data_IF_353412043608
#
_entry.id   IF_353412043608
#
_cell.length_a   1.000
_cell.length_b   1.000
_cell.length_c   1.000
_cell.angle_alpha   90.00
_cell.angle_beta   90.00
_cell.angle_gamma   90.00
#
_symmetry.space_group_name_H-M   'P 1'
#
loop_
_entity.id
_entity.type
_entity.pdbx_description
1 polymer ?
#
# COMPACT_ATOMS: atom_id res chain seq x y z
N UNK A 1 18.25 0.87 33.66
CA UNK A 1 16.76 2.04 33.32
C UNK A 1 15.89 1.17 32.35
N UNK A 2 14.79 1.52 32.64
CA UNK A 2 13.57 0.94 32.24
C UNK A 2 13.72 1.88 31.04
N UNK A 3 12.79 1.73 30.03
CA UNK A 3 12.79 2.51 28.91
C UNK A 3 11.18 3.82 29.18
N UNK A 4 11.15 4.36 29.03
CA UNK A 4 9.49 5.43 29.61
C UNK A 4 9.00 5.37 28.34
N UNK A 5 7.50 4.88 28.06
CA UNK A 5 6.70 4.85 26.98
C UNK A 5 5.79 6.62 27.15
N UNK A 6 6.78 7.37 26.13
CA UNK A 6 6.11 8.69 26.35
C UNK A 6 4.34 8.26 25.18
N UNK A 7 3.52 8.83 26.41
CA UNK A 7 2.02 8.50 25.95
C UNK A 7 1.74 9.93 25.92
N UNK A 8 1.90 10.79 24.31
CA UNK A 8 1.37 12.37 24.40
C UNK A 8 -0.07 12.60 24.56
N UNK A 9 -1.30 13.07 25.33
CA UNK A 9 -2.36 13.41 24.97
C UNK A 9 -2.49 14.95 24.70
N UNK A 10 -2.36 14.86 22.78
CA UNK A 10 -3.06 15.99 22.53
C UNK A 10 -4.44 16.36 22.31
N UNK A 11 -5.30 16.83 23.88
CA UNK A 11 -6.74 16.76 23.06
C UNK A 11 -6.75 18.45 23.15
N UNK A 12 -7.51 19.33 22.62
CA UNK A 12 -7.65 20.54 23.47
C UNK A 12 -9.17 20.05 23.63
N UNK A 13 -9.87 20.75 24.85
CA UNK A 13 -10.93 20.66 25.63
C UNK A 13 -12.34 21.06 24.47
N UNK A 14 -13.09 20.26 23.69
CA UNK A 14 -14.39 20.51 23.52
C UNK A 14 -15.43 19.83 23.78
N UNK A 15 -16.04 20.90 24.86
CA UNK A 15 -17.44 20.49 25.46
C UNK A 15 -18.37 19.82 24.70
N UNK A 16 -18.50 18.62 24.85
CA UNK A 16 -19.13 17.56 23.77
C UNK A 16 -19.92 17.23 24.67
N UNK A 17 -21.43 17.54 24.62
CA UNK A 17 -22.63 16.63 25.45
C UNK A 17 -22.89 15.17 25.48
N UNK A 18 -22.22 14.36 26.22
CA UNK A 18 -22.66 13.26 26.00
C UNK A 18 -23.58 12.63 25.90
N UNK A 19 -23.60 11.19 24.58
CA UNK A 19 -24.70 10.85 23.86
C UNK A 19 -24.90 9.88 25.01
N UNK A 20 -25.98 9.99 26.00
CA UNK A 20 -26.39 8.75 26.47
C UNK A 20 -27.29 7.71 25.89
N UNK A 21 -26.72 6.59 26.03
CA UNK A 21 -26.90 5.26 25.20
C UNK A 21 -26.32 4.60 24.58
N UNK A 22 -24.88 3.90 24.73
CA UNK A 22 -24.73 2.87 24.20
C UNK A 22 -24.98 1.57 24.20
N UNK A 23 -25.67 1.09 23.47
CA UNK A 23 -26.33 -0.33 23.47
C UNK A 23 -25.05 -0.90 23.61
N UNK A 24 -24.82 -2.05 25.00
CA UNK A 24 -23.85 -2.53 24.96
C UNK A 24 -23.16 -4.22 24.05
N UNK A 25 -24.03 -4.17 22.69
CA UNK A 25 -23.89 -5.49 21.73
C UNK A 25 -23.29 -4.89 20.39
N UNK A 26 -23.03 -3.77 20.01
CA UNK A 26 -22.62 -2.69 19.05
C UNK A 26 -21.29 -3.75 18.40
N UNK A 27 -20.67 -4.35 17.83
CA UNK A 27 -19.61 -5.02 17.43
C UNK A 27 -18.46 -3.89 17.54
N UNK A 28 -16.91 -3.83 18.12
CA UNK A 28 -16.10 -2.71 17.32
C UNK A 28 -15.35 -3.67 16.08
N UNK A 29 -14.30 -2.87 15.51
CA UNK A 29 -13.69 -3.50 14.65
C UNK A 29 -12.64 -2.49 14.62
N UNK A 30 -11.49 -3.10 14.92
CA UNK A 30 -10.00 -2.51 14.88
C UNK A 30 -9.32 -2.85 13.49
N UNK A 31 -8.75 -1.83 13.07
CA UNK A 31 -7.92 -1.80 12.05
C UNK A 31 -6.64 -1.05 12.73
N UNK A 32 -5.13 -1.96 12.07
CA UNK A 32 -3.71 -1.18 12.82
C UNK A 32 -2.87 -0.99 11.82
N UNK A 33 -2.34 -0.22 11.54
CA UNK A 33 -0.73 -0.23 10.87
C UNK A 33 0.57 -0.27 11.67
N UNK A 34 1.42 -0.95 10.75
CA UNK A 34 2.65 -0.93 11.64
C UNK A 34 3.84 -0.75 10.84
N UNK A 35 4.84 0.70 11.40
CA UNK A 35 5.80 0.36 10.33
C UNK A 35 7.32 0.30 11.49
N UNK A 36 8.33 -0.44 10.89
CA UNK A 36 9.56 -0.60 11.36
C UNK A 36 10.62 0.48 10.80
N UNK A 37 10.91 1.28 11.75
CA UNK A 37 12.44 2.30 10.86
C UNK A 37 13.59 1.76 11.81
N UNK A 38 14.49 1.10 11.22
CA UNK A 38 16.16 1.37 11.14
C UNK A 38 16.69 3.36 11.54
N UNK A 39 17.61 3.00 12.29
CA UNK A 39 18.38 4.42 12.52
C UNK A 39 18.93 5.18 11.97
N UNK A 40 19.60 4.31 10.30
CA UNK A 40 20.08 4.93 9.05
C UNK A 40 19.13 4.17 8.00
N UNK A 41 18.34 3.58 7.79
CA UNK A 41 16.86 3.41 6.96
C UNK A 41 17.47 2.57 5.76
N UNK A 42 18.26 1.73 6.11
CA UNK A 42 19.14 1.07 5.20
C UNK A 42 18.28 -0.21 5.15
N UNK A 43 17.07 -0.59 5.71
CA UNK A 43 16.44 -1.78 6.65
C UNK A 43 17.42 -2.73 6.61
N UNK A 44 18.18 -2.68 6.71
CA UNK A 44 19.67 -3.65 7.35
C UNK A 44 19.88 -3.42 8.68
N UNK A 45 19.26 -4.37 9.55
CA UNK A 45 19.60 -4.23 11.16
C UNK A 45 20.75 -4.66 11.35
N UNK A 46 22.24 -3.89 12.51
CA UNK A 46 22.67 -4.27 13.25
C UNK A 46 22.25 -4.52 14.57
N UNK A 47 23.47 -5.15 15.30
CA UNK A 47 23.63 -5.43 16.63
C UNK A 47 23.85 -4.10 17.14
N UNK A 48 23.00 -3.53 18.13
CA UNK A 48 23.22 -2.33 19.05
C UNK A 48 22.59 -1.59 18.27
N UNK A 49 21.85 -1.27 17.19
CA UNK A 49 21.05 -0.27 16.31
C UNK A 49 19.98 -0.47 16.86
N UNK A 50 19.41 1.12 16.64
CA UNK A 50 18.26 1.39 17.67
C UNK A 50 16.97 1.46 16.36
N UNK A 51 16.33 0.53 16.53
CA UNK A 51 15.00 0.30 15.66
C UNK A 51 13.42 0.86 16.76
N UNK A 52 12.80 1.67 15.58
CA UNK A 52 11.55 2.30 16.50
C UNK A 52 10.51 1.13 15.62
N UNK A 53 9.64 1.13 16.49
CA UNK A 53 8.26 0.85 15.62
C UNK A 53 7.33 1.61 15.86
N UNK A 54 6.99 2.04 14.69
CA UNK A 54 5.67 2.88 15.13
C UNK A 54 4.39 2.04 14.81
N UNK A 55 3.42 2.20 15.43
CA UNK A 55 1.69 1.92 15.20
C UNK A 55 0.50 2.99 15.25
N UNK A 56 -0.30 2.46 14.69
CA UNK A 56 -1.38 3.28 14.37
C UNK A 56 -2.20 2.06 14.38
N UNK A 57 -3.24 2.74 15.43
CA UNK A 57 -4.92 1.21 15.51
C UNK A 57 -5.86 2.42 15.70
N UNK A 58 -7.00 2.05 14.81
CA UNK A 58 -8.56 2.55 15.10
C UNK A 58 -9.35 1.75 14.75
N UNK A 59 -10.30 2.33 16.07
CA UNK A 59 -12.01 1.71 15.96
C UNK A 59 -12.63 2.08 14.81
N UNK A 60 -12.53 0.95 14.03
CA UNK A 60 -13.56 1.47 12.56
C UNK A 60 -15.05 1.02 13.32
N UNK A 61 -15.45 0.21 13.88
CA UNK A 61 -16.67 -0.23 13.75
C UNK A 61 -17.85 0.85 15.24
N UNK A 62 -19.10 0.65 15.28
CA UNK A 62 -19.82 1.21 16.01
C UNK A 62 -19.74 1.19 17.67
N UNK A 63 -19.22 -0.08 17.92
CA UNK A 63 -19.25 -0.81 19.43
C UNK A 63 -17.49 -0.08 20.02
N UNK A 64 -17.87 0.50 21.18
CA UNK A 64 -16.45 0.71 22.04
C UNK A 64 -15.98 -0.48 22.76
N UNK A 65 -14.38 -0.46 22.15
CA UNK A 65 -13.61 -1.46 22.63
C UNK A 65 -12.90 -1.30 24.02
N UNK A 66 -12.80 -2.17 24.81
CA UNK A 66 -12.48 -1.54 25.99
C UNK A 66 -11.07 -2.63 26.42
N UNK A 67 -9.64 -1.89 27.32
CA UNK A 67 -8.33 -2.77 27.16
C UNK A 67 -7.80 -3.15 25.97
N UNK A 68 -7.35 -2.31 25.01
CA UNK A 68 -7.08 -2.89 23.35
C UNK A 68 -5.49 -2.98 23.96
N UNK A 69 -4.72 -4.17 23.81
CA UNK A 69 -3.47 -4.45 23.77
C UNK A 69 -2.52 -4.81 22.46
N UNK A 70 -1.40 -4.33 22.38
CA UNK A 70 -0.57 -5.34 21.11
C UNK A 70 0.29 -5.93 20.98
N UNK A 71 0.44 -7.33 21.19
CA UNK A 71 1.09 -7.99 21.49
C UNK A 71 2.22 -8.31 20.64
N UNK A 72 3.31 -8.11 20.88
CA UNK A 72 4.79 -8.14 20.66
C UNK A 72 5.84 -9.54 20.60
N UNK A 73 5.96 -10.31 19.49
CA UNK A 73 6.45 -11.34 19.53
C UNK A 73 7.46 -11.87 18.32
N UNK A 74 8.31 -12.33 18.49
CA UNK A 74 9.27 -12.58 17.14
C UNK A 74 10.35 -13.41 17.82
N UNK A 75 11.79 -12.73 16.88
CA UNK A 75 13.60 -13.45 17.23
C UNK A 75 13.68 -12.30 18.20
N UNK A 76 14.43 -13.34 19.20
CA UNK A 76 14.95 -12.45 20.62
C UNK A 76 15.71 -11.20 20.61
N UNK A 77 16.52 -11.46 19.23
CA UNK A 77 17.58 -9.97 19.02
C UNK A 77 16.70 -8.78 18.88
N UNK A 78 15.18 -9.09 18.20
CA UNK A 78 14.06 -7.78 17.75
C UNK A 78 13.21 -7.25 19.05
N UNK A 79 13.06 -8.53 19.80
CA UNK A 79 11.47 -8.13 20.72
C UNK A 79 12.61 -7.92 22.27
N UNK A 80 13.31 -8.14 22.66
CA UNK A 80 13.83 -8.77 23.81
C UNK A 80 13.86 -7.31 24.56
N UNK A 81 14.05 -5.73 23.66
CA UNK A 81 13.86 -4.65 24.11
C UNK A 81 13.09 -4.06 23.98
N UNK A 82 12.20 -4.48 23.35
CA UNK A 82 10.76 -3.99 23.08
C UNK A 82 9.77 -4.67 24.33
N UNK A 83 8.40 -3.99 25.05
CA UNK A 83 7.73 -4.44 25.12
C UNK A 83 6.97 -5.74 24.77
N UNK A 84 6.66 -6.98 25.38
CA UNK A 84 5.92 -8.07 24.54
C UNK A 84 4.38 -7.51 24.37
N UNK A 85 4.19 -6.60 25.62
CA UNK A 85 2.78 -6.09 25.31
C UNK A 85 2.63 -4.43 25.27
N UNK A 86 2.45 -4.17 24.43
CA UNK A 86 1.89 -2.43 24.02
C UNK A 86 0.48 -2.35 24.85
N UNK A 87 -0.02 -1.18 25.84
CA UNK A 87 -1.00 -1.17 26.15
C UNK A 87 -1.88 0.44 25.62
N UNK A 88 -2.87 -0.17 24.74
CA UNK A 88 -3.25 1.12 23.78
C UNK A 88 -4.30 1.61 24.71
N UNK A 89 -5.19 0.93 25.69
CA UNK A 89 -5.95 1.16 26.15
C UNK A 89 -7.75 0.77 26.07
N UNK A 90 -8.46 2.03 26.11
CA UNK A 90 -10.07 1.72 25.45
C UNK A 90 -10.06 2.91 24.07
N UNK A 91 -11.11 2.24 23.12
CA UNK A 91 -11.10 2.91 22.01
C UNK A 91 -12.18 2.86 21.31
N UNK A 92 -12.95 3.98 21.20
CA UNK A 92 -14.21 4.76 21.23
C UNK A 92 -14.34 4.69 19.60
N UNK A 93 -15.94 4.31 19.21
CA UNK A 93 -15.75 4.31 17.18
C UNK A 93 -15.28 5.91 17.01
N UNK A 94 -14.51 5.45 16.08
CA UNK A 94 -14.14 6.65 15.19
C UNK A 94 -12.62 6.93 15.67
N UNK A 95 -12.25 6.27 17.22
CA UNK A 95 -10.67 6.79 18.13
C UNK A 95 -9.44 5.91 16.80
N UNK A 96 -8.48 7.17 16.55
CA UNK A 96 -6.93 6.59 16.06
C UNK A 96 -6.07 6.62 17.25
N UNK A 97 -5.52 5.88 17.77
CA UNK A 97 -4.78 5.79 18.30
C UNK A 97 -3.19 5.81 18.28
N UNK A 98 -2.07 6.12 18.70
CA UNK A 98 -0.72 5.81 18.30
C UNK A 98 0.46 5.46 19.18
N UNK A 99 0.83 4.45 18.87
CA UNK A 99 2.36 4.15 20.01
C UNK A 99 3.32 3.78 18.98
N UNK A 100 4.29 4.29 19.77
CA UNK A 100 5.94 4.33 19.24
C UNK A 100 6.58 4.31 20.15
N UNK A 101 7.40 2.86 19.53
CA UNK A 101 8.15 2.57 20.67
C UNK A 101 9.84 1.95 20.51
N UNK A 102 10.60 2.49 21.14
CA UNK A 102 12.03 2.17 20.72
C UNK A 102 12.85 1.09 21.32
N UNK A 103 13.47 0.22 20.18
CA UNK A 103 14.18 -1.10 20.84
C UNK A 103 15.70 -0.60 20.30
N UNK A 104 15.98 -1.39 20.44
CA UNK A 104 17.70 -1.92 20.38
C UNK A 104 17.89 -3.78 19.97
N UNK A 105 18.71 -3.39 18.77
CA UNK A 105 18.74 -4.57 18.22
C UNK A 105 19.62 -5.36 19.10
N UNK A 106 19.45 -6.58 19.56
CA UNK A 106 20.02 -7.43 20.51
C UNK A 106 21.40 -8.10 19.75
N UNK A 107 21.92 -9.11 20.48
CA UNK A 107 22.94 -10.16 20.11
C UNK A 107 22.89 -10.62 18.51
N UNK A 108 23.53 -10.35 17.91
CA UNK A 108 23.73 -11.43 16.58
C UNK A 108 24.86 -11.75 15.82
N UNK A 109 25.06 -13.11 16.04
CA UNK A 109 26.46 -13.76 15.77
C UNK A 109 26.68 -13.92 14.35
N UNK A 110 25.53 -13.84 13.42
CA UNK A 110 25.82 -14.41 11.82
C UNK A 110 24.73 -13.32 11.31
N UNK A 111 24.73 -13.17 10.26
CA UNK A 111 23.72 -12.54 9.26
C UNK A 111 22.59 -13.64 9.14
N UNK A 112 21.18 -13.27 9.42
CA UNK A 112 20.26 -13.99 9.70
C UNK A 112 19.01 -13.05 9.17
N UNK A 113 17.50 -13.59 9.01
CA UNK A 113 16.79 -13.17 9.18
C UNK A 113 15.71 -13.24 10.24
N UNK A 114 15.20 -11.85 11.02
CA UNK A 114 14.54 -11.74 12.21
C UNK A 114 12.89 -11.71 11.56
N UNK A 115 11.90 -12.15 12.93
CA UNK A 115 10.71 -11.89 12.54
C UNK A 115 10.14 -11.44 13.66
N UNK A 116 9.05 -9.93 13.29
CA UNK A 116 8.77 -9.53 14.20
C UNK A 116 7.30 -9.80 14.01
N UNK A 117 6.63 -10.01 15.06
CA UNK A 117 5.22 -10.17 14.63
C UNK A 117 4.24 -9.66 15.61
N UNK A 118 3.22 -9.13 14.96
CA UNK A 118 2.22 -8.18 15.70
C UNK A 118 1.02 -8.67 15.91
N UNK A 119 0.32 -8.95 17.19
CA UNK A 119 -1.31 -9.18 16.97
C UNK A 119 -2.05 -8.31 18.09
N UNK A 120 -3.38 -7.82 18.06
CA UNK A 120 -3.70 -7.26 18.87
C UNK A 120 -4.88 -8.18 19.15
N UNK A 121 -5.24 -7.80 20.91
CA UNK A 121 -6.28 -8.24 21.63
C UNK A 121 -6.79 -7.47 22.15
N UNK A 122 -8.14 -7.24 22.59
CA UNK A 122 -8.93 -6.78 23.69
C UNK A 122 -9.34 -7.09 25.14
N UNK A 123 -10.28 -7.02 26.47
CA UNK A 123 -10.88 -7.23 26.99
C UNK A 123 -12.64 -7.29 26.49
N UNK A 124 -13.18 -6.34 25.73
CA UNK A 124 -14.18 -7.03 24.93
C UNK A 124 -14.01 -8.10 24.34
N UNK A 125 -15.29 -8.77 23.88
CA UNK A 125 -15.56 -10.20 23.33
C UNK A 125 -16.18 -9.71 22.03
N UNK A 126 -16.83 -8.67 21.74
CA UNK A 126 -18.03 -8.17 20.30
C UNK A 126 -17.10 -7.35 19.57
N UNK A 127 -15.25 -8.25 19.49
CA UNK A 127 -14.47 -7.47 18.45
C UNK A 127 -14.36 -8.23 17.75
N UNK A 128 -14.44 -7.62 16.27
CA UNK A 128 -13.75 -8.08 15.19
C UNK A 128 -11.69 -7.65 15.15
N UNK A 129 -11.64 -8.70 15.35
CA UNK A 129 -9.54 -8.24 15.31
C UNK A 129 -9.04 -8.17 13.92
N UNK A 130 -8.15 -7.13 13.50
CA UNK A 130 -7.33 -6.91 12.42
C UNK A 130 -6.19 -8.79 12.04
N UNK A 131 -6.04 -8.93 10.88
CA UNK A 131 -5.09 -9.84 10.96
C UNK A 131 -3.37 -9.34 11.29
N UNK A 132 -2.95 -10.58 12.10
CA UNK A 132 -1.83 -10.41 12.33
C UNK A 132 -0.66 -10.17 11.23
N UNK A 133 0.28 -8.73 11.76
CA UNK A 133 0.90 -8.48 11.11
C UNK A 133 2.54 -9.38 11.30
N UNK A 134 3.35 -9.69 10.21
CA UNK A 134 4.60 -10.18 10.39
C UNK A 134 5.51 -9.32 9.35
N UNK A 135 6.27 -8.97 9.89
CA UNK A 135 7.73 -8.29 9.05
C UNK A 135 9.00 -9.69 9.46
N UNK A 136 9.93 -9.28 8.30
CA UNK A 136 10.49 -10.46 7.83
C UNK A 136 11.91 -8.90 7.95
N UNK A 137 13.07 -9.03 8.67
CA UNK A 137 13.70 -7.78 8.72
C UNK A 137 15.32 -8.72 8.45
N UNK A 138 16.37 -8.10 7.84
CA UNK A 138 17.63 -8.95 7.74
C UNK A 138 18.64 -8.28 8.81
N UNK A 139 19.22 -9.15 9.51
CA UNK A 139 20.18 -8.74 10.85
C UNK A 139 21.50 -9.51 10.76
N UNK A 140 22.85 -8.62 11.10
CA UNK A 140 23.69 -8.45 11.43
C UNK A 140 24.87 -8.19 11.96
N UNK A 141 25.65 -8.63 12.69
CA UNK A 141 26.70 -8.65 13.49
C UNK A 141 27.21 -7.12 13.93
N UNK A 142 27.54 -6.28 14.36
CA UNK A 142 27.52 -4.99 14.63
C UNK A 142 28.69 -4.62 14.14
N UNK A 143 29.54 -5.48 13.87
CA UNK A 143 30.81 -5.58 12.84
C UNK A 143 30.97 -5.56 11.12
N UNK A 144 29.91 -6.31 10.90
CA UNK A 144 29.61 -7.01 9.77
C UNK A 144 29.66 -5.89 8.76
N UNK A 145 30.37 -5.76 7.92
CA UNK A 145 30.66 -4.92 6.51
C UNK A 145 28.95 -4.77 5.85
N UNK A 146 28.61 -3.51 5.54
CA UNK A 146 27.53 -3.46 5.31
C UNK A 146 27.74 -3.58 3.36
N UNK A 147 28.00 -4.91 3.24
CA UNK A 147 28.33 -5.71 2.18
C UNK A 147 27.11 -5.03 1.33
N UNK A 148 27.25 -3.88 0.74
CA UNK A 148 26.75 -3.42 -0.58
C UNK A 148 25.21 -3.87 -0.80
N UNK A 149 24.98 -3.39 -0.13
CA UNK A 149 23.22 -3.10 -0.37
C UNK A 149 23.40 -1.91 -0.28
N UNK A 150 23.74 -0.69 -0.45
CA UNK A 150 23.57 0.12 -0.97
C UNK A 150 21.93 -0.27 -1.06
N UNK A 151 20.88 0.65 -0.85
CA UNK A 151 19.28 0.69 -1.20
C UNK A 151 19.76 0.51 -2.67
N UNK A 152 19.29 -0.28 -3.39
CA UNK A 152 19.49 0.08 -5.15
C UNK A 152 18.22 0.95 -5.27
N UNK A 153 18.80 2.41 -5.35
CA UNK A 153 17.71 3.18 -5.61
C UNK A 153 16.90 2.96 -6.84
N UNK A 154 15.75 2.12 -6.79
CA UNK A 154 14.49 1.51 -7.99
C UNK A 154 14.78 2.43 -9.41
N UNK A 155 14.77 3.69 -8.98
CA UNK A 155 15.44 5.09 -10.24
C UNK A 155 16.63 4.28 -11.11
N UNK A 156 17.92 4.05 -10.26
CA UNK A 156 18.89 3.66 -10.60
C UNK A 156 18.60 2.08 -11.46
N UNK A 157 18.33 1.99 -12.84
CA UNK A 157 18.51 1.02 -13.79
C UNK A 157 19.42 0.13 -13.73
N UNK A 158 19.44 -0.93 -13.31
CA UNK A 158 20.27 -2.24 -13.01
C UNK A 158 20.98 -2.33 -14.69
N UNK A 159 22.47 -2.20 -14.74
CA UNK A 159 22.91 -2.16 -15.89
C UNK A 159 23.23 -3.94 -16.22
N UNK A 160 21.79 -4.62 -16.75
CA UNK A 160 21.74 -5.60 -16.74
C UNK A 160 22.25 -5.75 -17.98
N UNK A 161 22.93 -7.26 -18.60
CA UNK A 161 23.58 -7.51 -19.76
C UNK A 161 22.02 -8.16 -20.79
N UNK A 162 21.19 -7.97 -21.34
CA UNK A 162 20.03 -8.60 -21.95
C UNK A 162 20.11 -10.23 -22.28
N UNK A 163 20.36 -10.62 -20.92
CA UNK A 163 19.65 -12.49 -20.81
C UNK A 163 18.41 -12.86 -21.17
N UNK A 164 17.89 -11.53 -20.86
CA UNK A 164 15.87 -12.34 -20.96
C UNK A 164 15.73 -11.69 -22.08
N UNK A 165 14.91 -12.33 -23.21
CA UNK A 165 14.58 -11.24 -24.18
C UNK A 165 13.12 -12.03 -24.28
N UNK A 166 11.81 -10.93 -24.84
CA UNK A 166 10.66 -11.01 -24.92
C UNK A 166 10.24 -10.41 -25.87
N UNK A 167 10.77 -10.78 -26.98
CA UNK A 167 10.50 -9.76 -28.54
C UNK A 167 8.93 -9.76 -28.79
N UNK A 168 7.97 -10.46 -28.30
CA UNK A 168 6.68 -10.89 -28.84
C UNK A 168 5.95 -10.01 -27.60
N UNK A 169 6.34 -9.31 -26.18
CA UNK A 169 6.18 -9.17 -24.92
C UNK A 169 5.45 -7.48 -25.45
N UNK A 170 4.45 -7.08 -25.03
CA UNK A 170 3.57 -5.72 -24.68
C UNK A 170 3.72 -5.09 -23.47
N UNK A 171 4.47 -3.71 -23.37
CA UNK A 171 4.22 -3.37 -22.16
C UNK A 171 3.43 -1.78 -22.10
N UNK A 172 2.66 -1.79 -21.48
CA UNK A 172 1.56 -0.50 -21.04
C UNK A 172 2.02 0.19 -19.87
N UNK A 173 2.92 1.19 -20.19
CA UNK A 173 2.75 2.06 -18.51
C UNK A 173 2.14 3.44 -18.93
N UNK A 174 1.19 3.71 -17.22
CA UNK A 174 0.52 4.41 -17.38
C UNK A 174 0.48 5.33 -16.05
N UNK A 175 1.26 6.73 -15.92
CA UNK A 175 1.24 7.50 -14.99
C UNK A 175 0.47 9.12 -14.83
N UNK A 176 -0.55 9.41 -14.29
CA UNK A 176 -0.95 10.13 -14.05
C UNK A 176 -0.63 10.56 -12.88
N UNK A 177 0.27 11.54 -12.61
CA UNK A 177 0.03 12.29 -10.93
C UNK A 177 -0.19 13.52 -11.41
N UNK A 178 -0.91 13.94 -12.32
CA UNK A 178 -1.71 15.77 -12.49
C UNK A 178 -2.84 15.36 -13.13
N UNK A 179 -4.07 16.21 -12.96
CA UNK A 179 -5.28 16.43 -13.08
C UNK A 179 -5.76 17.59 -13.64
N UNK A 180 -6.58 17.72 -15.01
CA UNK A 180 -6.61 19.09 -15.49
C UNK A 180 -8.00 19.49 -14.30
N UNK A 181 -8.64 18.55 -13.33
CA UNK A 181 -10.23 18.96 -12.86
C UNK A 181 -8.85 20.03 -11.89
N UNK A 182 -8.96 21.26 -11.09
CA UNK A 182 -8.95 22.12 -10.15
C UNK A 182 -9.34 21.78 -9.24
N UNK A 183 -8.53 21.89 -8.30
CA UNK A 183 -8.47 21.01 -6.90
C UNK A 183 -8.26 19.45 -6.30
N UNK A 184 -8.08 18.94 -7.49
CA UNK A 184 -7.63 17.17 -7.25
C UNK A 184 -6.15 17.33 -6.88
N UNK A 185 -5.94 16.54 -5.91
CA UNK A 185 -4.64 16.19 -5.25
C UNK A 185 -3.38 15.63 -6.71
N UNK A 186 -2.36 16.03 -6.51
CA UNK A 186 -1.10 15.31 -7.28
C UNK A 186 -0.84 14.31 -6.94
N UNK A 187 -0.84 13.17 -7.59
CA UNK A 187 -0.19 11.91 -7.20
C UNK A 187 1.53 12.20 -7.66
N UNK A 188 2.27 12.40 -6.21
CA UNK A 188 3.81 12.84 -6.84
C UNK A 188 4.68 12.21 -7.78
N UNK A 189 4.45 10.61 -7.59
CA UNK A 189 5.64 9.94 -8.20
C UNK A 189 5.05 8.91 -9.42
N UNK A 190 3.61 9.02 -9.31
CA UNK A 190 2.66 8.10 -10.67
C UNK A 190 3.42 8.30 -11.78
N UNK A 191 4.05 9.48 -12.34
CA UNK A 191 4.58 9.36 -13.98
C UNK A 191 6.09 8.66 -13.85
N UNK A 192 6.63 9.04 -12.44
CA UNK A 192 8.29 8.43 -12.48
C UNK A 192 8.31 7.10 -12.32
N UNK A 193 7.17 6.76 -11.69
CA UNK A 193 7.38 5.40 -11.10
C UNK A 193 6.62 4.39 -12.77
N UNK A 194 6.08 5.14 -13.40
CA UNK A 194 5.53 4.25 -14.67
C UNK A 194 6.64 4.36 -15.64
N UNK A 195 7.52 5.37 -16.02
CA UNK A 195 8.52 5.61 -17.03
C UNK A 195 9.45 4.60 -16.58
N UNK A 196 9.79 4.12 -14.98
CA UNK A 196 10.76 3.66 -14.37
C UNK A 196 10.32 2.06 -14.55
N UNK A 197 9.11 1.95 -14.12
CA UNK A 197 8.44 0.71 -14.70
C UNK A 197 8.71 -0.08 -16.33
N UNK A 198 8.62 1.35 -17.24
CA UNK A 198 9.11 1.41 -18.88
C UNK A 198 10.13 0.96 -18.94
N UNK A 199 11.27 1.34 -18.29
CA UNK A 199 12.56 1.73 -18.74
C UNK A 199 13.11 -0.18 -18.17
N UNK A 200 12.72 -0.44 -16.91
CA UNK A 200 12.87 -1.86 -16.54
C UNK A 200 12.04 -3.01 -17.14
N UNK A 201 10.86 -2.85 -17.92
CA UNK A 201 10.62 -3.78 -19.06
C UNK A 201 11.32 -4.34 -19.88
N UNK A 202 12.00 -2.48 -20.55
CA UNK A 202 12.65 -2.21 -21.60
C UNK A 202 14.46 -3.24 -21.66
N UNK A 203 14.69 -2.84 -20.12
CA UNK A 203 16.33 -3.18 -20.04
C UNK A 203 16.20 -4.38 -19.37
N UNK A 204 15.60 -4.70 -18.09
CA UNK A 204 15.57 -6.07 -17.39
C UNK A 204 14.91 -7.43 -18.42
N UNK A 205 13.98 -6.76 -18.49
CA UNK A 205 12.51 -7.64 -19.35
C UNK A 205 12.54 -8.01 -20.71
N UNK A 206 13.47 -7.28 -21.01
CA UNK A 206 14.01 -7.34 -22.86
C UNK A 206 12.54 -7.08 -23.63
N UNK A 207 11.76 -6.58 -23.30
CA UNK A 207 10.72 -5.88 -23.96
C UNK A 207 11.70 -4.99 -25.20
N UNK A 208 11.22 -5.01 -26.54
CA UNK A 208 11.72 -3.87 -27.77
C UNK A 208 11.04 -2.80 -27.14
N UNK A 209 11.73 -1.73 -27.25
CA UNK A 209 11.18 0.00 -26.96
C UNK A 209 9.52 0.26 -27.69
N UNK A 210 9.43 -0.07 -29.09
CA UNK A 210 8.84 0.21 -29.59
C UNK A 210 7.41 -0.03 -29.69
N UNK A 211 7.26 -1.71 -28.42
CA UNK A 211 6.53 -2.63 -27.95
C UNK A 211 5.92 -1.88 -26.44
N UNK A 212 6.39 -0.76 -26.33
CA UNK A 212 6.04 -0.34 -24.85
C UNK A 212 5.38 1.20 -25.26
N UNK A 213 4.18 1.12 -24.79
CA UNK A 213 3.33 2.38 -24.70
C UNK A 213 3.20 2.98 -23.11
N UNK A 214 3.81 4.47 -23.51
CA UNK A 214 3.59 5.40 -22.25
C UNK A 214 2.50 6.03 -22.17
N UNK A 215 1.85 6.19 -21.33
CA UNK A 215 0.64 7.37 -21.41
C UNK A 215 1.04 8.51 -19.71
N UNK A 216 1.34 9.49 -20.11
CA UNK A 216 2.08 9.90 -18.84
C UNK A 216 1.69 11.73 -19.12
N UNK A 217 0.94 11.74 -17.85
CA UNK A 217 0.39 13.13 -17.65
C UNK A 217 -0.42 13.78 -18.42
N UNK A 218 -0.82 15.04 -19.49
CA UNK A 218 -1.89 15.01 -20.61
C UNK A 218 -2.09 14.26 -21.73
N UNK A 219 -1.18 13.01 -21.71
CA UNK A 219 -1.51 11.61 -22.69
C UNK A 219 -1.78 10.59 -22.30
N UNK A 220 -2.70 10.79 -21.10
CA UNK A 220 -3.45 9.67 -20.23
C UNK A 220 -4.59 9.82 -19.90
N UNK A 221 -5.44 10.58 -21.65
CA UNK A 221 -6.87 11.07 -21.66
C UNK A 221 -7.63 10.31 -21.48
N UNK A 222 -8.62 9.67 -20.82
CA UNK A 222 -10.14 8.51 -21.27
C UNK A 222 -10.01 8.11 -22.30
N UNK A 223 -9.99 9.22 -23.69
CA UNK A 223 -9.41 8.73 -24.98
C UNK A 223 -8.34 7.96 -25.64
N UNK A 224 -7.43 7.93 -24.88
CA UNK A 224 -5.84 7.88 -24.78
C UNK A 224 -6.25 6.47 -24.42
N UNK A 225 -6.27 6.48 -23.08
CA UNK A 225 -6.63 4.82 -22.49
C UNK A 225 -7.49 3.77 -23.07
N UNK A 226 -8.80 4.39 -24.04
CA UNK A 226 -9.71 4.07 -24.83
C UNK A 226 -8.82 2.99 -25.98
N UNK A 227 -8.44 4.42 -26.76
CA UNK A 227 -7.93 3.99 -27.89
C UNK A 227 -6.17 2.80 -27.60
N UNK A 228 -5.77 2.84 -26.74
CA UNK A 228 -4.52 1.68 -26.25
C UNK A 228 -5.25 0.18 -25.89
N UNK A 229 -6.04 0.13 -25.31
CA UNK A 229 -6.81 -0.80 -24.56
C UNK A 229 -7.46 -1.48 -26.35
N UNK A 230 -8.14 -0.93 -26.88
CA UNK A 230 -9.28 -1.32 -27.87
C UNK A 230 -9.01 -1.09 -29.29
N UNK A 231 -7.83 -0.30 -29.48
CA UNK A 231 -7.29 -0.30 -30.89
C UNK A 231 -6.19 -0.73 -30.69
N UNK A 232 -5.34 -0.27 -29.79
CA UNK A 232 -3.89 -0.39 -30.29
C UNK A 232 -3.28 -1.36 -29.99
N UNK A 233 -3.58 -2.04 -28.83
CA UNK A 233 -2.53 -3.67 -27.68
C UNK A 233 -3.47 -4.52 -28.93
N UNK A 234 -4.79 -4.99 -29.12
CA UNK A 234 -5.17 -5.73 -30.27
C UNK A 234 -4.44 -6.08 -31.60
N UNK A 235 -3.63 -4.53 -32.54
CA UNK A 235 -3.05 -5.11 -33.29
C UNK A 235 -1.89 -5.24 -32.87
N UNK A 236 -1.23 -5.21 -31.48
CA UNK A 236 0.25 -5.67 -30.99
C UNK A 236 0.50 -7.46 -30.81
N UNK A 237 -1.02 -8.05 -30.88
CA UNK A 237 -0.51 -9.20 -29.83
C UNK A 237 -0.89 -10.20 -30.37
N UNK A 238 -0.93 -11.26 -30.39
CA UNK A 238 -0.84 -12.97 -30.83
C UNK A 238 -0.78 -13.72 -29.88
N UNK A 239 -1.24 -15.59 -30.10
CA UNK A 239 -1.95 -16.06 -28.73
C UNK A 239 -0.08 -16.26 -27.96
N UNK A 240 0.84 -15.89 -28.27
CA UNK A 240 2.45 -15.96 -27.58
C UNK A 240 2.34 -14.97 -26.98
N UNK A 241 1.65 -14.08 -26.83
CA UNK A 241 2.56 -12.52 -26.37
C UNK A 241 1.74 -12.62 -24.62
N UNK A 242 2.61 -12.01 -24.02
CA UNK A 242 2.69 -11.67 -22.84
C UNK A 242 2.51 -10.45 -22.49
N UNK A 243 1.01 -9.57 -22.34
CA UNK A 243 1.14 -8.36 -21.94
C UNK A 243 1.17 -7.94 -20.69
N UNK A 244 2.55 -6.69 -20.35
CA UNK A 244 2.40 -6.30 -18.85
C UNK A 244 1.82 -4.86 -19.06
N UNK A 245 0.81 -4.14 -18.01
CA UNK A 245 0.03 -3.20 -17.28
C UNK A 245 0.65 -2.66 -15.98
N UNK A 246 1.17 -1.53 -16.47
CA UNK A 246 1.40 -0.77 -14.77
C UNK A 246 0.31 0.24 -14.61
N UNK A 247 -0.27 0.62 -14.24
CA UNK A 247 -1.34 1.60 -13.73
C UNK A 247 -0.97 2.39 -12.84
N UNK A 248 -0.32 3.65 -12.40
CA UNK A 248 -0.32 4.46 -10.84
C UNK A 248 -0.74 5.84 -11.21
N UNK A 249 -1.64 6.20 -9.91
CA UNK A 249 -2.56 7.45 -10.14
C UNK A 249 -3.56 7.46 -8.99
N UNK A 250 -4.21 8.41 -9.91
CA UNK A 250 -6.03 8.12 -8.64
C UNK A 250 -6.90 7.26 -9.06
N UNK A 251 -7.39 6.58 -8.60
CA UNK A 251 -9.03 5.66 -8.55
C UNK A 251 -10.05 6.54 -7.84
N UNK A 252 -11.00 6.26 -8.48
CA UNK A 252 -12.56 6.09 -7.51
C UNK A 252 -13.52 5.10 -6.95
N UNK A 253 -13.69 4.99 -6.25
CA UNK A 253 -14.37 3.85 -6.05
C UNK A 253 -15.86 4.35 -6.05
N UNK A 254 -16.88 3.45 -7.00
CA UNK A 254 -18.31 3.95 -6.82
C UNK A 254 -18.91 3.41 -5.60
N UNK A 255 -19.56 4.14 -4.96
CA UNK A 255 -20.02 3.79 -3.25
C UNK A 255 -21.09 3.02 -3.46
N UNK A 256 -21.78 2.77 -4.81
CA UNK A 256 -22.85 1.54 -4.87
C UNK A 256 -22.75 0.18 -5.05
N UNK A 257 -21.18 0.53 -5.81
CA UNK A 257 -20.92 -0.90 -6.64
C UNK A 257 -19.49 -1.51 -6.12
N UNK A 258 -18.78 -0.59 -5.59
CA UNK A 258 -17.57 -0.69 -4.75
C UNK A 258 -16.29 -1.31 -6.25
N UNK A 259 -16.87 -0.60 -7.61
CA UNK A 259 -16.09 -0.74 -8.81
C UNK A 259 -15.03 0.41 -8.64
N UNK A 260 -13.65 0.14 -8.86
CA UNK A 260 -12.98 0.97 -9.26
C UNK A 260 -12.82 1.61 -10.75
N UNK A 261 -12.54 2.49 -10.46
CA UNK A 261 -12.27 3.25 -11.96
C UNK A 261 -10.75 4.25 -11.85
N UNK A 262 -10.00 4.40 -12.59
CA UNK A 262 -8.98 5.12 -12.50
C UNK A 262 -9.22 6.49 -13.24
N UNK A 263 -9.05 7.89 -12.68
CA UNK A 263 -9.07 8.91 -12.62
C UNK A 263 -8.11 9.33 -13.95
N UNK A 264 -8.60 8.98 -15.61
CA UNK A 264 -7.42 9.63 -16.23
C UNK A 264 -6.65 11.36 -16.42
N UNK A 265 -5.87 12.10 -17.01
CA UNK A 265 -5.82 13.25 -16.63
C UNK A 265 -7.02 13.90 -16.96
N UNK A 266 -8.53 13.99 -17.86
CA UNK A 266 -9.26 14.52 -17.97
C UNK A 266 -9.87 14.28 -17.30
N UNK A 267 -10.46 13.34 -16.83
CA UNK A 267 -11.21 12.33 -15.55
C UNK A 267 -11.47 13.57 -14.46
N UNK A 268 -12.74 13.61 -13.56
CA UNK A 268 -13.45 13.87 -12.41
C UNK A 268 -13.86 13.38 -11.57
N UNK A 269 -13.80 13.67 -10.51
CA UNK A 269 -14.65 13.20 -9.33
C UNK A 269 -16.28 12.84 -9.27
N UNK A 270 -16.58 14.04 -10.39
CA UNK A 270 -18.22 14.55 -10.29
C UNK A 270 -18.84 13.56 -11.08
N UNK A 271 -18.13 12.87 -12.02
CA UNK A 271 -18.89 12.54 -13.54
C UNK A 271 -17.98 11.00 -14.02
N UNK A 272 -18.82 9.89 -13.64
CA UNK A 272 -18.38 8.51 -13.99
C UNK A 272 -18.13 8.31 -15.58
N UNK A 273 -18.96 9.55 -16.38
CA UNK A 273 -18.28 9.64 -17.57
C UNK A 273 -17.03 9.42 -18.43
N UNK A 274 -16.36 10.46 -17.27
CA UNK A 274 -14.91 10.73 -17.58
C UNK A 274 -14.07 9.95 -16.64
N UNK A 275 -14.15 8.59 -16.17
CA UNK A 275 -13.24 7.66 -15.34
C UNK A 275 -12.82 6.50 -16.88
N UNK A 276 -12.28 6.00 -16.02
CA UNK A 276 -11.80 4.55 -17.02
C UNK A 276 -11.89 3.12 -16.47
N UNK A 277 -12.64 2.59 -16.25
CA UNK A 277 -13.33 1.75 -15.27
C UNK A 277 -12.22 0.15 -15.46
N UNK A 278 -11.40 -0.39 -13.80
CA UNK A 278 -10.62 -1.40 -14.05
C UNK A 278 -11.43 -2.77 -14.83
N UNK A 279 -12.88 -2.55 -14.26
CA UNK A 279 -13.38 -4.13 -15.15
C UNK A 279 -13.79 -3.49 -16.73
N UNK A 280 -13.45 -1.97 -17.24
CA UNK A 280 -13.40 -2.58 -18.79
C UNK A 280 -12.01 -2.40 -19.12
N UNK A 281 -10.71 -2.40 -18.11
CA UNK A 281 -9.70 -2.68 -18.78
C UNK A 281 -9.49 -4.46 -18.64
N UNK A 282 -10.18 -5.42 -17.87
CA UNK A 282 -10.43 -6.61 -17.60
C UNK A 282 -10.78 -7.28 -19.63
N UNK A 283 -12.05 -6.50 -19.22
CA UNK A 283 -12.75 -7.37 -20.28
C UNK A 283 -12.19 -7.13 -21.81
N UNK A 284 -11.23 -5.91 -22.00
CA UNK A 284 -10.41 -5.99 -22.70
C UNK A 284 -9.40 -6.29 -23.01
N UNK A 285 -8.59 -6.54 -21.79
CA UNK A 285 -7.63 -7.83 -22.51
C UNK A 285 -8.07 -9.02 -22.08
N UNK A 286 -9.68 -9.84 -21.46
CA UNK A 286 -9.97 -10.84 -21.64
C UNK A 286 -10.05 -11.35 -23.00
N UNK A 287 -10.84 -10.38 -23.80
CA UNK A 287 -11.07 -10.62 -25.62
C UNK A 287 -9.58 -10.55 -26.27
N UNK A 288 -8.56 -10.64 -25.92
CA UNK A 288 -7.44 -10.40 -26.84
C UNK A 288 -6.76 -12.33 -26.90
N UNK A 289 -6.46 -12.71 -28.11
CA UNK A 289 -5.84 -13.68 -28.37
C UNK A 289 -4.48 -14.07 -27.70
N UNK A 290 -4.07 -13.71 -26.41
CA UNK A 290 -2.86 -13.74 -25.86
C UNK A 290 -2.43 -14.67 -24.62
N UNK A 291 -1.42 -15.08 -24.49
CA UNK A 291 -0.60 -16.07 -23.77
C UNK A 291 -1.10 -15.60 -21.52
N UNK A 292 -0.74 -14.56 -21.77
CA UNK A 292 -1.10 -13.58 -19.99
C UNK A 292 -0.78 -12.72 -20.61
N UNK A 293 -2.01 -12.01 -19.42
CA UNK A 293 -2.14 -10.62 -18.64
C UNK A 293 -1.51 -10.34 -17.48
N UNK A 294 -0.14 -9.66 -17.43
CA UNK A 294 0.24 -9.17 -15.64
C UNK A 294 -0.36 -7.55 -15.74
N UNK A 295 -1.07 -7.44 -14.80
CA UNK A 295 -1.65 -6.21 -14.29
C UNK A 295 -1.40 -5.66 -13.04
N UNK A 296 -0.63 -4.74 -12.95
CA UNK A 296 -0.40 -3.69 -11.48
C UNK A 296 -0.53 -2.73 -11.62
N UNK A 297 -1.42 -2.79 -9.93
CA UNK A 297 -1.97 -1.33 -10.11
C UNK A 297 -1.73 -0.69 -8.44
N UNK A 298 -1.42 0.45 -9.06
CA UNK A 298 -1.02 1.47 -7.61
C UNK A 298 -2.13 2.64 -7.73
N UNK A 299 -3.50 3.06 -7.27
CA UNK A 299 -3.43 3.90 -7.29
C UNK A 299 -4.19 4.55 -5.56
N UNK A 300 -4.31 5.50 -5.54
CA UNK A 300 -4.84 6.14 -4.48
C UNK A 300 -5.94 6.30 -4.78
N UNK A 301 -6.72 5.28 -3.75
CA UNK A 301 -8.34 5.55 -3.98
C UNK A 301 -8.68 6.31 -3.14
N UNK A 302 -9.61 7.24 -4.06
CA UNK A 302 -10.79 8.24 -3.59
C UNK A 302 -12.44 7.57 -3.27
N UNK A 303 -13.34 7.77 -1.88
CA UNK A 303 -14.25 7.58 -1.77
C UNK A 303 -15.06 8.45 -1.99
N UNK A 304 -15.89 8.55 -3.04
CA UNK A 304 -17.27 9.40 -2.88
C UNK A 304 -18.18 9.52 -1.69
N UNK A 305 -17.85 10.89 -0.61
CA UNK A 305 -18.04 10.73 0.61
C UNK A 305 -20.14 10.32 -0.30
N UNK A 306 -20.26 9.17 0.29
CA UNK A 306 -22.24 8.98 0.60
C UNK A 306 -22.67 10.37 0.85
N UNK A 307 -23.75 10.57 0.66
CA UNK A 307 -24.27 12.05 1.05
C UNK A 307 -25.15 11.92 2.61
N UNK A 308 -25.35 10.24 2.90
CA UNK A 308 -25.46 10.28 4.02
C UNK A 308 -24.53 9.28 4.89
N UNK A 309 -24.16 9.76 5.47
CA UNK A 309 -22.82 9.07 6.63
C UNK A 309 -22.55 7.80 7.20
N UNK A 310 -22.49 6.84 5.86
CA UNK A 310 -22.37 5.30 5.85
C UNK A 310 -20.98 5.30 5.33
N UNK A 311 -20.20 4.75 5.97
CA UNK A 311 -18.62 3.84 6.13
C UNK A 311 -18.69 2.68 4.70
N UNK A 312 -18.44 3.16 4.21
CA UNK A 312 -18.63 1.42 3.21
C UNK A 312 -16.93 1.03 3.47
N UNK A 313 -16.76 -0.19 3.78
CA UNK A 313 -15.75 -1.64 3.59
C UNK A 313 -15.03 -1.25 2.38
N UNK A 314 -13.94 -1.58 2.46
CA UNK A 314 -13.03 -1.76 1.57
C UNK A 314 -13.39 -2.55 0.30
N UNK A 315 -12.94 -2.10 -1.17
CA UNK A 315 -13.30 -2.98 -2.33
C UNK A 315 -12.99 -3.98 -2.52
N UNK A 316 -13.99 -5.26 -2.40
CA UNK A 316 -13.42 -6.82 -2.59
C UNK A 316 -13.25 -6.73 -4.16
N UNK A 317 -12.18 -7.08 -4.56
CA UNK A 317 -11.56 -7.77 -6.25
C UNK A 317 -12.67 -9.17 -6.07
N UNK A 318 -12.82 -8.81 -7.50
CA UNK A 318 -13.55 -10.10 -8.38
C UNK A 318 -12.67 -11.15 -7.95
N UNK A 319 -13.19 -12.31 -7.28
CA UNK A 319 -12.47 -13.74 -7.41
C UNK A 319 -12.94 -14.45 -8.86
N UNK A 320 -12.28 -15.22 -9.47
CA UNK A 320 -12.51 -15.83 -10.49
C UNK A 320 -13.94 -16.71 -10.10
#
# INVERSE_FOLDING_TARGET
VAPVAVVVPTAPKSSATLPTGTKPDEPAALVFRAIIRDQNRNQLLHEGETVSLEIEIKNEGPGTVTGVEILVTGTAALVDTIPGVLSVGNLMPGDVKRVTVDGKVGAVTESVQGELVLAVRAKSSAVQFPTVKKFVVAMKPANAPDAGIKPVDVDDLPKVSGKLKQPKAVGIAIGIGQFREPGMQRVKYAQQDADVMAKYWNVVGGIPAERIRRLFGSRALKSDLTATFEEWLPAQVDPTTVVYVFVSGRGLVDPATGAVSVIPFDGTTTSGARLYSLRRLQEALTRLPISRAIVMIDLSLEHVAAADGVSQSAPVWPQE
#
